data_IF_817975293040
#
_entry.id   IF_817975293040
#
_cell.length_a   1.000
_cell.length_b   1.000
_cell.length_c   1.000
_cell.angle_alpha   90.00
_cell.angle_beta   90.00
_cell.angle_gamma   90.00
#
_symmetry.space_group_name_H-M   'P 1'
#
loop_
_entity.id
_entity.type
_entity.pdbx_description
1 polymer ?
#
# COMPACT_ATOMS: atom_id res chain seq x y z
N UNK A 1 4.54 73.59 78.55
CA UNK A 1 5.41 72.81 78.72
C UNK A 1 5.01 71.19 78.68
N UNK A 2 4.49 70.14 77.97
CA UNK A 2 4.93 69.61 77.13
C UNK A 2 4.24 68.14 76.69
N UNK A 3 4.16 68.11 75.00
CA UNK A 3 4.19 66.80 74.96
C UNK A 3 3.02 65.54 75.53
N UNK A 4 2.48 65.00 74.45
CA UNK A 4 2.89 64.09 73.59
C UNK A 4 1.42 63.57 72.67
N UNK A 5 1.33 63.67 71.31
CA UNK A 5 0.26 62.88 71.01
C UNK A 5 1.21 61.22 70.31
N UNK A 6 0.53 60.24 70.52
CA UNK A 6 1.38 59.05 69.36
C UNK A 6 0.34 58.09 69.39
N UNK A 7 -0.91 58.41 68.72
CA UNK A 7 -2.11 56.79 68.27
C UNK A 7 -1.72 55.68 67.73
N UNK A 8 -0.93 55.15 68.08
CA UNK A 8 -0.83 53.79 67.24
C UNK A 8 -1.58 53.63 65.82
N UNK A 9 -0.93 53.81 65.02
CA UNK A 9 -1.36 53.32 63.82
C UNK A 9 -1.38 51.67 63.08
N UNK A 10 -2.62 50.95 63.22
CA UNK A 10 -2.72 49.03 62.86
C UNK A 10 -3.20 48.94 62.01
N UNK A 11 -1.67 48.89 61.57
CA UNK A 11 -1.53 48.28 60.22
C UNK A 11 -2.82 47.06 59.64
N UNK A 12 -3.82 47.44 58.92
CA UNK A 12 -4.03 46.47 58.02
C UNK A 12 -3.71 45.47 57.38
N UNK A 13 -3.27 44.41 57.72
CA UNK A 13 -2.68 43.26 56.82
C UNK A 13 -3.97 43.52 55.78
N UNK A 14 -3.95 43.80 54.42
CA UNK A 14 -4.92 43.23 53.41
C UNK A 14 -4.35 42.07 53.28
N UNK A 15 -4.84 40.34 53.25
CA UNK A 15 -4.89 39.39 53.18
C UNK A 15 -5.07 39.07 51.80
N UNK A 16 -3.62 39.12 50.59
CA UNK A 16 -3.68 38.90 49.11
C UNK A 16 -4.50 37.40 48.89
N UNK A 17 -5.82 37.93 48.34
CA UNK A 17 -6.83 36.89 47.70
C UNK A 17 -6.01 35.98 46.77
N UNK A 18 -5.29 35.11 47.04
CA UNK A 18 -4.32 34.15 46.58
C UNK A 18 -5.10 32.85 45.33
N UNK A 19 -6.45 33.01 45.79
CA UNK A 19 -7.21 31.97 45.12
C UNK A 19 -7.78 31.95 43.58
N UNK A 20 -7.32 32.66 42.63
CA UNK A 20 -8.13 32.48 41.41
C UNK A 20 -7.23 32.44 40.25
N UNK A 21 -5.62 32.79 40.46
CA UNK A 21 -5.05 32.82 39.48
C UNK A 21 -4.35 31.77 39.57
N UNK A 22 -4.64 30.78 39.96
CA UNK A 22 -3.69 29.46 39.73
C UNK A 22 -4.98 28.43 38.85
N UNK A 23 -6.53 28.87 39.22
CA UNK A 23 -7.35 28.18 38.67
C UNK A 23 -7.73 28.66 36.97
N UNK A 24 -7.35 30.12 36.86
CA UNK A 24 -7.67 30.78 35.75
C UNK A 24 -6.23 29.92 34.67
N UNK A 25 -5.25 30.39 35.33
CA UNK A 25 -3.99 29.37 34.91
C UNK A 25 -4.04 28.00 34.40
N UNK A 26 -4.61 26.93 35.05
CA UNK A 26 -4.60 25.61 35.22
C UNK A 26 -5.87 25.32 33.57
N UNK A 27 -7.00 26.28 33.63
CA UNK A 27 -8.13 25.92 33.02
C UNK A 27 -7.04 26.59 31.31
N UNK A 28 -6.45 27.55 31.39
CA UNK A 28 -5.67 28.03 30.18
C UNK A 28 -4.57 26.78 29.69
N UNK A 29 -3.97 26.61 30.60
CA UNK A 29 -2.87 25.64 30.55
C UNK A 29 -2.97 24.02 30.36
N UNK A 30 -3.94 23.73 30.75
CA UNK A 30 -4.16 21.73 30.90
C UNK A 30 -5.14 22.09 29.50
N UNK A 31 -5.71 22.40 29.35
CA UNK A 31 -6.49 22.54 27.47
C UNK A 31 -5.23 22.72 26.62
N UNK A 32 -4.15 23.18 26.55
CA UNK A 32 -3.12 24.11 25.22
C UNK A 32 -2.41 22.65 26.08
N UNK A 33 -1.95 22.23 26.28
CA UNK A 33 -1.31 20.69 26.70
C UNK A 33 -1.68 19.37 26.30
N UNK A 34 -3.12 19.45 26.83
CA UNK A 34 -3.70 18.17 26.23
C UNK A 34 -3.71 18.24 24.60
N UNK A 35 -4.20 19.53 23.99
CA UNK A 35 -4.17 19.33 22.51
C UNK A 35 -2.93 19.41 22.14
N UNK A 36 -1.90 20.28 22.38
CA UNK A 36 -0.77 19.90 22.09
C UNK A 36 0.10 17.70 21.93
N UNK A 37 -0.44 17.36 23.20
CA UNK A 37 -0.03 16.28 23.28
C UNK A 37 -1.50 15.02 22.44
N UNK A 38 -2.44 15.62 22.49
CA UNK A 38 -3.08 14.70 21.35
C UNK A 38 -2.70 14.81 19.88
N UNK A 39 -1.59 16.50 19.17
CA UNK A 39 -1.36 16.63 17.90
C UNK A 39 -0.15 16.13 18.06
N UNK A 40 0.51 15.58 18.90
CA UNK A 40 1.85 14.66 18.81
C UNK A 40 1.98 13.26 18.63
N UNK A 41 0.24 12.76 19.81
CA UNK A 41 0.35 11.22 19.12
C UNK A 41 -0.17 10.84 18.09
N UNK A 42 -1.06 11.91 17.39
CA UNK A 42 -1.73 12.47 16.00
C UNK A 42 -0.65 11.79 15.54
N UNK A 43 0.84 12.61 14.91
CA UNK A 43 1.46 12.83 14.36
C UNK A 43 2.15 11.44 14.63
N UNK A 44 2.75 10.71 15.81
CA UNK A 44 3.23 9.82 15.90
C UNK A 44 2.78 8.99 15.20
N UNK A 45 0.98 8.03 14.90
CA UNK A 45 0.35 7.44 14.55
C UNK A 45 0.75 7.39 13.11
N UNK A 46 0.32 8.74 12.58
CA UNK A 46 0.59 9.08 10.94
C UNK A 46 2.04 8.18 10.40
N UNK A 47 3.29 8.51 11.35
CA UNK A 47 4.49 8.27 11.00
C UNK A 47 4.52 6.64 11.32
N UNK A 48 4.33 6.23 12.35
CA UNK A 48 4.17 4.76 12.12
C UNK A 48 3.16 4.09 11.21
N UNK A 49 2.14 4.53 10.61
CA UNK A 49 1.71 4.17 9.47
C UNK A 49 1.97 4.69 8.01
N UNK A 50 3.08 5.59 8.01
CA UNK A 50 3.87 5.89 6.68
C UNK A 50 5.03 4.93 6.89
N UNK A 51 5.87 4.48 7.88
CA UNK A 51 7.13 3.71 7.65
C UNK A 51 6.47 1.97 7.65
N UNK A 52 5.46 1.78 7.94
CA UNK A 52 4.46 0.64 7.65
C UNK A 52 4.03 0.76 6.19
N UNK A 53 3.98 1.63 5.61
CA UNK A 53 3.40 1.79 3.88
C UNK A 53 4.69 1.57 3.25
N UNK A 54 5.87 2.33 3.65
CA UNK A 54 7.12 2.69 2.94
C UNK A 54 8.03 1.29 2.67
N UNK A 55 7.66 0.69 3.73
CA UNK A 55 8.01 -1.11 3.92
C UNK A 55 7.32 -1.71 3.18
N UNK A 56 6.01 -1.94 2.77
CA UNK A 56 5.10 -2.43 2.60
C UNK A 56 5.27 -1.77 0.82
N UNK A 57 5.51 -0.87 0.42
CA UNK A 57 5.85 -0.33 -1.07
C UNK A 57 7.27 -1.00 -1.41
N UNK A 58 7.90 -0.76 -0.79
CA UNK A 58 9.63 -1.28 -1.11
C UNK A 58 9.51 -2.89 -1.35
N UNK A 59 8.59 -3.92 -0.66
CA UNK A 59 8.77 -5.02 -0.70
C UNK A 59 8.03 -5.20 -2.18
N UNK A 60 6.75 -4.77 -2.42
CA UNK A 60 5.77 -4.58 -3.16
C UNK A 60 6.49 -4.28 -4.54
N UNK A 61 7.44 -3.62 -4.77
CA UNK A 61 8.19 -3.01 -5.78
C UNK A 61 9.32 -4.14 -6.20
N UNK A 62 9.47 -4.57 -5.25
CA UNK A 62 10.89 -6.05 -5.27
C UNK A 62 9.59 -6.70 -5.86
N UNK A 63 9.29 -7.34 -5.43
CA UNK A 63 8.19 -8.40 -6.04
C UNK A 63 7.23 -8.63 -7.52
N UNK A 64 7.18 -6.96 -7.93
CA UNK A 64 6.90 -6.98 -8.90
C UNK A 64 8.41 -6.66 -9.79
N UNK A 65 9.51 -5.88 -9.56
CA UNK A 65 10.69 -6.00 -10.40
C UNK A 65 11.00 -7.50 -10.64
N UNK A 66 10.73 -8.61 -9.76
CA UNK A 66 10.77 -9.79 -9.86
C UNK A 66 10.03 -10.75 -10.67
N UNK A 67 8.89 -10.55 -10.96
CA UNK A 67 7.63 -10.85 -11.26
C UNK A 67 7.24 -10.31 -12.57
N UNK A 68 7.72 -9.58 -13.20
CA UNK A 68 7.49 -8.97 -14.50
C UNK A 68 6.39 -7.72 -14.64
N UNK A 69 6.80 -7.21 -13.62
CA UNK A 69 6.00 -5.75 -13.07
C UNK A 69 4.01 -6.14 -12.88
N UNK A 70 3.83 -7.42 -12.67
CA UNK A 70 2.58 -7.85 -12.73
C UNK A 70 1.59 -7.08 -11.28
N UNK A 71 0.92 -6.62 -11.50
CA UNK A 71 0.03 -6.12 -10.47
C UNK A 71 -0.34 -6.70 -9.30
N UNK A 72 -0.81 -8.52 -9.82
CA UNK A 72 -1.09 -9.36 -8.84
C UNK A 72 -0.06 -9.70 -7.81
N UNK A 73 1.08 -9.72 -8.44
CA UNK A 73 2.06 -9.90 -7.13
C UNK A 73 2.57 -9.06 -6.59
N UNK A 74 2.70 -7.55 -7.40
CA UNK A 74 2.85 -5.91 -6.62
C UNK A 74 1.79 -6.33 -5.19
N UNK A 75 0.51 -6.59 -5.39
CA UNK A 75 -0.98 -6.45 -4.61
C UNK A 75 -0.22 -7.18 -3.56
N UNK A 76 -0.08 -8.58 -3.88
CA UNK A 76 -0.26 -9.20 -3.37
C UNK A 76 1.56 -9.59 -2.09
N UNK A 77 2.55 -8.92 -2.56
CA UNK A 77 3.49 -8.60 -1.64
C UNK A 77 2.88 -7.19 -0.90
N UNK A 78 2.50 -6.44 -1.15
CA UNK A 78 2.26 -5.60 -0.66
C UNK A 78 1.19 -5.55 0.38
N UNK A 79 -0.27 -6.02 0.46
CA UNK A 79 -1.34 -6.88 1.56
C UNK A 79 -0.19 -7.25 2.26
N UNK A 80 1.05 -8.97 2.14
CA UNK A 80 1.43 -9.60 3.15
C UNK A 80 2.42 -8.53 3.87
N UNK A 81 3.00 -7.70 3.55
CA UNK A 81 3.82 -6.25 4.39
C UNK A 81 3.11 -5.51 4.63
N UNK A 82 1.83 -5.47 4.74
CA UNK A 82 1.17 -4.83 5.66
C UNK A 82 0.47 -5.42 7.20
N UNK A 83 0.30 -6.53 7.16
CA UNK A 83 0.35 -7.36 8.23
C UNK A 83 0.34 -6.84 9.39
N UNK A 84 2.08 -6.83 9.82
CA UNK A 84 2.13 -6.06 10.94
C UNK A 84 1.79 -4.79 11.27
N UNK A 85 1.03 -4.10 10.16
CA UNK A 85 0.31 -2.70 10.76
C UNK A 85 -1.25 -2.93 11.00
N UNK A 86 -1.30 -4.25 10.57
CA UNK A 86 -3.10 -4.68 10.94
C UNK A 86 -3.12 -5.94 12.30
N UNK A 87 -1.77 -5.76 12.92
CA UNK A 87 -1.96 -6.12 14.51
C UNK A 87 -1.33 -7.62 14.65
N UNK A 88 -0.29 -7.69 13.26
CA UNK A 88 0.04 -8.99 13.10
C UNK A 88 0.05 -10.71 13.58
N UNK A 89 0.87 -11.51 14.11
CA UNK A 89 0.13 -13.01 14.59
C UNK A 89 1.56 -13.02 15.45
N UNK A 90 1.61 -14.25 16.21
CA UNK A 90 2.36 -15.12 16.36
C UNK A 90 2.14 -16.73 16.51
N UNK A 91 0.72 -16.66 15.68
CA UNK A 91 0.25 -18.06 15.38
C UNK A 91 -0.20 -18.06 14.17
N UNK A 92 -0.20 -19.06 12.88
CA UNK A 92 -0.65 -18.95 11.69
C UNK A 92 -2.19 -18.37 11.66
N UNK A 93 -2.66 -18.83 12.55
CA UNK A 93 -4.43 -18.84 12.69
C UNK A 93 -4.06 -16.96 13.00
N UNK A 94 -3.88 -16.52 13.69
CA UNK A 94 -4.20 -15.12 14.29
C UNK A 94 -3.05 -14.02 12.54
N UNK A 95 -2.25 -14.86 12.52
CA UNK A 95 -1.42 -13.99 10.72
C UNK A 95 -2.45 -14.20 9.66
N UNK A 96 -3.23 -15.47 9.55
CA UNK A 96 -4.39 -15.42 8.88
C UNK A 96 -5.62 -14.14 8.69
N UNK A 97 -5.88 -14.00 10.20
CA UNK A 97 -6.87 -12.82 10.88
C UNK A 97 -6.48 -11.50 10.44
N UNK A 98 -5.02 -11.07 10.80
CA UNK A 98 -4.72 -9.57 10.53
C UNK A 98 -4.58 -10.03 8.74
N UNK A 99 -4.11 -10.87 8.15
CA UNK A 99 -3.92 -10.57 6.51
C UNK A 99 -5.03 -10.67 5.73
N UNK A 100 -6.61 -11.29 6.49
CA UNK A 100 -7.82 -10.76 6.54
C UNK A 100 -8.27 -9.72 6.72
N UNK A 101 -7.87 -8.99 7.13
CA UNK A 101 -8.26 -7.57 7.92
C UNK A 101 -7.09 -6.46 7.09
N UNK A 102 -6.12 -6.36 7.00
CA UNK A 102 -5.51 -6.41 5.78
C UNK A 102 -5.78 -5.88 4.44
N UNK A 103 -6.32 -6.97 3.69
CA UNK A 103 -7.04 -7.00 2.35
C UNK A 103 -8.48 -6.30 2.37
N UNK A 104 -8.98 -6.58 3.36
CA UNK A 104 -10.37 -5.97 3.38
C UNK A 104 -10.18 -4.34 3.64
N UNK A 105 -9.57 -3.90 4.17
CA UNK A 105 -9.35 -2.68 4.10
C UNK A 105 -8.70 -1.51 3.08
N UNK A 106 -7.55 -2.37 2.61
CA UNK A 106 -6.79 -2.24 1.15
C UNK A 106 -7.53 -1.89 0.13
N UNK A 107 -8.48 -3.22 0.23
CA UNK A 107 -9.57 -3.19 -0.82
C UNK A 107 -10.03 -1.62 -1.25
N UNK A 108 -10.39 -0.92 0.05
CA UNK A 108 -10.92 0.53 0.30
C UNK A 108 -10.26 1.81 0.17
N UNK A 109 -9.11 1.59 0.20
CA UNK A 109 -8.27 2.18 1.00
C UNK A 109 -6.89 2.48 -0.32
N UNK A 110 -6.35 1.78 -0.52
CA UNK A 110 -5.26 1.60 -1.47
C UNK A 110 -5.75 1.84 -3.30
N UNK A 111 -4.51 2.94 -3.48
CA UNK A 111 -4.12 3.06 -4.85
C UNK A 111 -2.93 2.49 -4.88
N UNK A 112 -2.49 1.54 -6.07
CA UNK A 112 -1.14 1.20 -6.60
C UNK A 112 -1.02 1.42 -7.72
N UNK A 113 -0.17 2.32 -8.65
CA UNK A 113 0.15 3.32 -9.85
C UNK A 113 1.56 3.09 -9.84
N UNK A 114 1.96 2.19 -11.15
CA UNK A 114 3.13 1.76 -12.24
C UNK A 114 3.46 2.95 -12.78
N UNK A 115 4.55 4.18 -12.29
CA UNK A 115 4.93 5.25 -13.03
C UNK A 115 5.74 5.63 -13.84
N UNK A 116 6.69 4.54 -13.76
CA UNK A 116 7.80 3.55 -14.68
C UNK A 116 7.90 2.15 -14.36
N UNK A 117 7.75 1.52 -15.71
CA UNK A 117 7.60 1.79 -17.27
C UNK A 117 6.27 2.00 -16.76
N UNK A 118 6.47 3.41 -18.59
CA UNK A 118 4.74 4.07 -18.35
C UNK A 118 4.59 3.08 -20.05
N UNK A 119 2.74 3.71 -20.63
CA UNK A 119 2.87 3.07 -21.49
C UNK A 119 3.44 3.62 -22.82
N UNK A 120 2.97 4.21 -23.06
CA UNK A 120 4.57 4.86 -23.95
C UNK A 120 5.54 4.39 -24.10
N UNK A 121 7.02 3.88 -22.57
CA UNK A 121 7.90 3.03 -22.73
C UNK A 121 7.76 1.90 -23.71
N UNK A 122 6.35 1.17 -23.78
CA UNK A 122 6.62 0.12 -24.44
C UNK A 122 6.21 0.72 -25.56
N UNK A 123 5.22 1.63 -26.09
CA UNK A 123 5.26 1.66 -28.01
C UNK A 123 6.72 2.01 -28.21
N UNK A 124 7.71 2.35 -27.55
CA UNK A 124 9.31 2.82 -27.86
C UNK A 124 10.00 1.77 -27.83
N UNK A 125 10.22 0.85 -26.58
CA UNK A 125 11.06 -0.21 -26.55
C UNK A 125 10.44 -1.20 -25.88
N UNK A 126 8.97 -1.81 -27.04
CA UNK A 126 8.86 -3.09 -26.44
C UNK A 126 9.72 -4.15 -27.87
N UNK A 127 9.79 -5.54 -27.05
CA UNK A 127 10.70 -6.50 -27.79
C UNK A 127 9.68 -7.58 -28.26
N UNK A 128 9.52 -8.04 -29.52
CA UNK A 128 8.74 -9.04 -30.02
C UNK A 128 9.26 -10.48 -29.72
N UNK A 129 10.43 -10.64 -29.38
CA UNK A 129 11.59 -11.65 -28.69
C UNK A 129 11.43 -12.00 -27.22
N UNK A 130 11.05 -10.67 -26.92
CA UNK A 130 11.10 -11.33 -25.02
C UNK A 130 9.20 -11.71 -25.04
N UNK A 131 8.58 -11.11 -25.69
CA UNK A 131 7.61 -11.50 -26.33
C UNK A 131 6.82 -12.98 -26.03
N UNK A 132 7.59 -13.72 -26.92
CA UNK A 132 7.78 -14.95 -27.67
C UNK A 132 8.22 -15.94 -26.63
N UNK A 133 9.07 -15.31 -25.63
CA UNK A 133 9.88 -16.02 -24.99
C UNK A 133 8.77 -16.06 -23.57
N UNK A 134 8.44 -15.05 -23.16
CA UNK A 134 7.12 -15.57 -22.43
C UNK A 134 5.86 -16.15 -22.53
N UNK A 135 5.66 -16.17 -24.08
CA UNK A 135 4.59 -16.69 -24.43
C UNK A 135 2.99 -15.86 -23.99
N UNK A 136 3.80 -14.52 -24.13
CA UNK A 136 2.70 -13.12 -23.66
C UNK A 136 2.18 -12.67 -25.06
N UNK A 137 0.48 -12.66 -24.88
CA UNK A 137 0.55 -11.31 -26.24
C UNK A 137 0.64 -9.89 -25.95
N UNK A 138 0.81 -9.43 -24.78
CA UNK A 138 1.53 -8.07 -24.10
C UNK A 138 2.84 -7.88 -24.49
N UNK A 139 2.92 -6.63 -24.73
CA UNK A 139 4.00 -5.76 -25.15
C UNK A 139 4.90 -5.95 -24.29
N UNK A 140 6.46 -6.35 -24.27
CA UNK A 140 7.55 -6.84 -23.40
C UNK A 140 8.38 -6.01 -23.32
N UNK A 141 9.14 -5.06 -22.37
CA UNK A 141 10.39 -4.27 -22.43
C UNK A 141 11.96 -5.57 -21.83
N UNK A 142 12.45 -5.84 -22.54
CA UNK A 142 13.43 -6.46 -21.93
C UNK A 142 14.48 -6.45 -21.02
N UNK A 143 14.85 -6.79 -20.03
CA UNK A 143 15.30 -6.62 -18.64
C UNK A 143 16.89 -6.89 -18.95
N UNK A 144 17.78 -7.88 -20.69
CA UNK A 144 19.15 -8.56 -20.95
C UNK A 144 20.09 -7.17 -20.92
N UNK A 145 20.98 -7.25 -21.11
CA UNK A 145 22.00 -6.24 -21.33
C UNK A 145 22.05 -4.39 -21.44
N UNK A 146 21.27 -4.06 -20.52
CA UNK A 146 20.76 -2.75 -20.68
C UNK A 146 21.83 -1.62 -20.78
N UNK A 147 23.25 -2.10 -20.06
CA UNK A 147 24.30 -1.30 -19.97
C UNK A 147 24.83 -1.14 -21.04
N UNK A 148 24.55 -2.10 -22.56
CA UNK A 148 25.10 -1.70 -23.68
C UNK A 148 24.16 -1.43 -24.88
N UNK A 149 22.98 -1.55 -24.65
CA UNK A 149 21.80 -1.64 -25.19
C UNK A 149 21.18 -0.15 -24.96
N UNK A 150 21.02 0.42 -26.28
CA UNK A 150 20.19 1.75 -26.47
C UNK A 150 18.94 1.82 -26.69
N UNK A 151 18.68 0.65 -27.31
CA UNK A 151 17.46 -0.55 -28.23
C UNK A 151 17.20 -1.94 -27.63
N UNK A 152 16.01 -2.55 -27.72
CA UNK A 152 15.93 -3.90 -27.83
C UNK A 152 16.95 -4.67 -28.56
N UNK A 153 17.56 -5.69 -28.55
CA UNK A 153 18.35 -6.34 -29.89
C UNK A 153 17.57 -6.88 -31.23
N UNK A 154 16.55 -7.04 -30.81
CA UNK A 154 15.33 -7.52 -32.02
C UNK A 154 14.76 -6.24 -32.87
N UNK A 155 14.74 -5.82 -32.03
CA UNK A 155 14.64 -3.56 -32.38
C UNK A 155 15.49 -2.88 -33.10
N UNK A 156 16.78 -2.66 -33.35
CA UNK A 156 17.88 -2.24 -33.31
C UNK A 156 17.64 -0.32 -33.99
N UNK A 157 16.56 -0.04 -34.74
CA UNK A 157 15.79 1.55 -34.98
C UNK A 157 14.84 1.69 -33.82
N UNK A 158 14.76 1.01 -32.83
CA UNK A 158 13.92 1.74 -31.77
C UNK A 158 13.53 3.58 -31.66
N UNK A 159 12.95 4.20 -31.13
CA UNK A 159 12.82 5.70 -31.06
C UNK A 159 13.96 5.58 -29.01
N UNK A 160 15.35 5.82 -29.72
CA UNK A 160 16.02 5.67 -28.13
C UNK A 160 16.37 6.72 -27.77
N UNK A 161 16.08 8.34 -28.18
CA UNK A 161 16.38 9.27 -28.00
C UNK A 161 15.44 10.10 -26.97
N UNK A 162 15.72 9.92 -26.23
CA UNK A 162 14.39 10.52 -24.94
C UNK A 162 14.00 12.43 -25.24
N UNK A 163 14.95 13.32 -26.48
CA UNK A 163 13.99 14.22 -26.62
C UNK A 163 12.93 13.91 -27.91
N UNK A 164 12.61 13.08 -28.91
CA UNK A 164 12.48 12.59 -29.47
C UNK A 164 10.88 11.45 -29.35
N UNK A 165 11.04 10.60 -28.54
CA UNK A 165 10.64 9.35 -28.22
C UNK A 165 9.33 10.02 -27.81
N UNK A 166 8.50 9.00 -27.44
CA UNK A 166 6.98 9.09 -26.86
C UNK A 166 7.10 9.11 -25.13
N UNK A 167 7.90 7.99 -24.54
CA UNK A 167 8.12 8.17 -23.57
C UNK A 167 9.19 9.18 -22.92
N UNK A 168 9.83 10.14 -23.10
CA UNK A 168 10.98 10.86 -23.11
C UNK A 168 11.52 10.25 -21.98
N UNK A 169 12.28 9.21 -22.01
CA UNK A 169 13.13 8.71 -21.47
C UNK A 169 13.74 7.90 -21.95
N UNK A 170 14.92 7.12 -21.44
CA UNK A 170 16.33 6.18 -22.01
C UNK A 170 15.41 4.28 -21.79
N UNK A 171 15.84 3.35 -22.36
CA UNK A 171 15.89 1.90 -22.13
C UNK A 171 15.98 2.11 -20.80
N UNK A 172 17.02 2.42 -20.81
CA UNK A 172 17.18 2.19 -19.00
C UNK A 172 16.50 2.54 -17.81
N UNK A 173 16.11 3.59 -18.20
CA UNK A 173 14.69 4.39 -17.13
C UNK A 173 13.81 3.49 -17.70
N UNK A 174 13.01 2.90 -18.97
CA UNK A 174 12.32 2.23 -18.96
C UNK A 174 12.48 0.98 -17.82
N UNK A 175 13.39 0.56 -17.71
CA UNK A 175 14.28 -0.55 -16.42
C UNK A 175 13.53 -0.47 -15.28
N UNK A 176 13.42 0.98 -15.02
CA UNK A 176 13.46 0.95 -13.09
C UNK A 176 11.73 1.29 -13.17
N UNK A 177 11.31 0.02 -12.18
CA UNK A 177 9.70 0.04 -11.97
C UNK A 177 9.60 1.14 -10.77
N UNK A 178 9.42 1.92 -10.79
CA UNK A 178 8.88 3.21 -10.31
C UNK A 178 7.04 3.18 -9.75
N UNK A 179 6.64 2.73 -8.52
CA UNK A 179 5.69 2.85 -8.43
C UNK A 179 5.12 3.96 -7.36
N UNK A 180 3.93 4.13 -6.94
CA UNK A 180 3.40 5.15 -6.07
C UNK A 180 2.40 4.42 -5.54
N UNK A 181 2.54 4.41 -4.36
CA UNK A 181 1.12 4.10 -3.86
C UNK A 181 0.62 4.90 -2.86
N UNK A 182 -0.88 5.14 -2.82
CA UNK A 182 -1.65 6.14 -2.03
C UNK A 182 -2.24 5.56 -0.87
N UNK A 183 -2.38 5.55 0.41
CA UNK A 183 -3.10 4.76 1.07
C UNK A 183 -3.55 5.80 2.29
N UNK A 184 -5.10 5.75 2.29
CA UNK A 184 -6.02 6.57 3.38
C UNK A 184 -5.92 5.70 4.80
N UNK A 185 -5.15 5.78 5.43
CA UNK A 185 -5.39 5.73 6.95
C UNK A 185 -7.12 5.70 7.61
N UNK A 186 -7.49 4.59 7.92
CA UNK A 186 -8.55 4.51 8.38
C UNK A 186 -9.09 5.10 10.00
N UNK A 187 -10.11 5.37 9.96
CA UNK A 187 -10.41 6.29 10.88
C UNK A 187 -10.43 5.71 12.47
N UNK A 188 -10.45 4.17 12.29
CA UNK A 188 -10.07 3.22 13.28
C UNK A 188 -8.83 3.50 14.09
N UNK A 189 -8.32 3.45 13.08
CA UNK A 189 -6.65 3.61 13.22
C UNK A 189 -5.79 5.46 13.60
N UNK A 190 -7.20 6.12 14.21
CA UNK A 190 -6.48 7.73 13.85
C UNK A 190 -7.38 7.77 15.83
N UNK A 191 -6.64 9.01 16.39
CA UNK A 191 -7.59 9.71 17.35
C UNK A 191 -8.51 10.05 17.48
N UNK A 192 -9.59 9.61 18.11
CA UNK A 192 -10.89 10.54 18.27
C UNK A 192 -10.61 12.19 18.75
N UNK A 193 -11.35 12.72 17.66
CA UNK A 193 -11.54 14.20 17.86
C UNK A 193 -9.78 14.64 17.17
N UNK A 194 -9.18 14.63 17.09
CA UNK A 194 -7.63 14.73 16.55
C UNK A 194 -7.95 14.65 14.78
N UNK A 195 -8.37 13.58 14.75
CA UNK A 195 -8.19 12.69 13.20
C UNK A 195 -9.84 13.70 12.19
N UNK A 196 -10.39 14.29 13.05
CA UNK A 196 -11.78 14.64 12.50
C UNK A 196 -11.11 16.29 12.03
N UNK A 197 -10.77 16.99 12.91
CA UNK A 197 -9.77 18.17 13.02
C UNK A 197 -8.94 18.23 12.01
N UNK A 198 -8.14 17.27 11.42
CA UNK A 198 -6.88 17.04 10.51
C UNK A 198 -7.87 16.69 9.50
N UNK A 199 -8.78 15.85 9.23
CA UNK A 199 -9.71 15.69 7.99
C UNK A 199 -10.10 16.90 7.38
N UNK A 200 -10.82 17.69 8.18
CA UNK A 200 -11.40 18.97 8.42
C UNK A 200 -9.77 20.43 7.88
N UNK A 201 -8.94 20.14 8.41
CA UNK A 201 -7.96 21.12 7.83
C UNK A 201 -7.38 21.36 6.77
N UNK A 202 -7.24 19.53 6.65
CA UNK A 202 -6.56 18.96 5.47
C UNK A 202 -7.32 19.84 3.59
N UNK A 203 -9.09 19.50 4.16
CA UNK A 203 -9.78 20.08 3.11
C UNK A 203 -10.01 21.33 2.95
N UNK A 204 -10.03 22.11 3.89
CA UNK A 204 -9.77 23.62 4.13
C UNK A 204 -8.42 23.97 3.62
N UNK A 205 -7.81 23.95 3.84
CA UNK A 205 -6.52 24.52 3.21
C UNK A 205 -5.97 23.83 1.92
N UNK A 206 -6.53 22.85 1.11
CA UNK A 206 -6.38 22.02 -0.08
C UNK A 206 -8.02 21.71 -0.76
N UNK A 207 -8.43 22.61 -0.76
CA UNK A 207 -9.94 22.22 -1.48
C UNK A 207 -9.53 21.80 -2.98
N UNK A 208 -8.62 22.30 -3.48
CA UNK A 208 -9.05 21.80 -5.27
C UNK A 208 -7.32 21.10 -5.70
N UNK A 209 -7.39 19.73 -4.74
CA UNK A 209 -6.58 18.69 -4.76
C UNK A 209 -7.10 17.98 -5.96
N UNK A 210 -6.33 18.23 -7.29
CA UNK A 210 -6.87 18.08 -8.91
C UNK A 210 -7.34 15.60 -8.74
N UNK A 211 -7.03 15.15 -7.41
CA UNK A 211 -6.83 13.68 -7.50
C UNK A 211 -8.66 12.82 -6.84
N UNK A 212 -9.22 13.00 -7.92
CA UNK A 212 -10.63 12.57 -7.10
C UNK A 212 -10.61 11.26 -6.34
N UNK A 213 -9.26 10.03 -6.14
CA UNK A 213 -9.38 9.12 -4.94
C UNK A 213 -8.68 9.81 -3.90
N UNK A 214 -8.08 10.85 -3.71
CA UNK A 214 -7.71 11.57 -2.19
C UNK A 214 -8.96 12.46 -1.80
N UNK A 215 -9.48 12.71 -2.45
CA UNK A 215 -10.61 13.43 -2.29
C UNK A 215 -12.07 12.79 -1.72
N UNK A 216 -11.99 11.23 -2.67
CA UNK A 216 -12.96 10.28 -1.51
C UNK A 216 -12.78 9.36 -0.41
N UNK A 217 -11.00 9.66 -0.51
CA UNK A 217 -10.19 9.07 0.45
C UNK A 217 -10.83 10.05 2.18
N UNK A 218 -10.49 11.44 2.01
CA UNK A 218 -10.73 12.40 2.80
C UNK A 218 -12.18 12.42 3.29
N UNK A 219 -13.23 12.79 1.97
CA UNK A 219 -14.80 12.28 2.15
C UNK A 219 -15.69 11.15 3.33
N UNK A 220 -14.46 10.07 3.33
CA UNK A 220 -14.45 8.69 4.14
C UNK A 220 -13.28 9.22 4.89
N UNK A 221 -13.46 10.38 5.45
CA UNK A 221 -12.94 10.62 6.57
C UNK A 221 -11.34 9.76 6.86
N UNK A 222 -10.67 9.16 5.97
CA UNK A 222 -9.36 8.47 5.51
C UNK A 222 -8.19 10.02 5.86
N UNK A 223 -7.12 9.48 6.24
CA UNK A 223 -6.07 10.23 5.88
C UNK A 223 -4.82 9.86 5.03
N UNK A 224 -5.16 10.39 3.28
CA UNK A 224 -4.25 10.12 2.63
C UNK A 224 -2.72 10.23 2.82
N UNK A 225 -2.24 9.09 2.85
CA UNK A 225 -0.51 9.30 2.53
C UNK A 225 -0.16 8.19 1.57
N UNK A 226 0.87 9.27 0.86
CA UNK A 226 1.12 8.57 -0.18
C UNK A 226 2.90 7.95 0.07
N UNK A 227 3.33 6.67 -1.02
CA UNK A 227 4.71 6.28 -1.06
C UNK A 227 4.99 6.20 -2.10
N UNK A 228 6.49 6.18 -2.39
CA UNK A 228 7.09 6.53 -3.51
C UNK A 228 7.82 5.44 -3.57
N UNK A 229 8.54 4.60 -4.69
CA UNK A 229 9.64 3.62 -4.42
C UNK A 229 10.32 3.86 -6.21
N UNK A 230 11.25 3.21 -6.23
CA UNK A 230 12.03 3.02 -7.66
C UNK A 230 13.47 1.77 -7.35
N UNK A 231 12.55 0.92 -7.93
CA UNK A 231 13.81 -0.27 -8.22
C UNK A 231 13.79 -0.57 -9.30
N UNK A 232 15.39 -0.77 -10.03
CA UNK A 232 15.33 -1.95 -10.93
C UNK A 232 14.69 -3.22 -11.12
N UNK A 233 14.13 -3.12 -12.39
CA UNK A 233 13.41 -4.52 -13.07
C UNK A 233 14.58 -5.33 -12.58
N UNK A 234 14.19 -7.05 -12.67
CA UNK A 234 15.01 -8.14 -12.35
C UNK A 234 14.63 -9.46 -13.35
N UNK A 235 13.10 -8.77 -13.95
CA UNK A 235 12.91 -9.52 -15.01
C UNK A 235 11.78 -8.42 -15.78
N UNK A 236 11.51 -8.93 -17.05
CA UNK A 236 11.28 -8.73 -18.34
C UNK A 236 9.92 -7.66 -18.22
N UNK A 237 9.64 -6.57 -18.53
CA UNK A 237 8.48 -5.49 -17.59
C UNK A 237 7.06 -6.05 -19.03
N UNK A 238 6.32 -6.03 -18.58
CA UNK A 238 4.91 -6.78 -19.12
C UNK A 238 4.04 -5.53 -19.16
N UNK A 239 3.69 -5.30 -19.84
CA UNK A 239 2.55 -4.14 -19.99
C UNK A 239 0.99 -4.73 -19.42
N UNK A 240 0.35 -3.65 -18.31
CA UNK A 240 -0.29 -3.76 -17.80
C UNK A 240 -1.76 -2.85 -17.39
N UNK A 241 -2.65 -2.81 -17.06
CA UNK A 241 -3.88 -1.71 -16.84
C UNK A 241 -3.05 -0.77 -15.77
N UNK A 242 -2.16 -1.02 -14.50
CA UNK A 242 -1.52 -0.22 -13.78
C UNK A 242 -0.65 1.01 -14.18
N UNK A 243 -0.55 0.51 -15.05
CA UNK A 243 0.65 1.39 -16.06
C UNK A 243 0.37 2.76 -16.02
N UNK A 244 0.67 3.94 -15.59
CA UNK A 244 0.18 5.23 -15.65
C UNK A 244 0.82 5.61 -17.23
N UNK A 245 -0.37 6.53 -17.78
CA UNK A 245 -0.10 7.00 -19.20
C UNK A 245 0.97 8.66 -18.63
N UNK A 246 2.21 8.38 -18.84
CA UNK A 246 2.37 10.00 -18.66
C UNK A 246 3.67 10.08 -19.63
N UNK A 247 2.79 10.94 -20.83
CA UNK A 247 3.64 11.15 -22.08
C UNK A 247 4.11 12.23 -22.06
N UNK A 248 5.77 12.01 -22.37
CA UNK A 248 7.12 12.43 -22.47
C UNK A 248 7.05 14.03 -23.43
N UNK A 249 7.91 14.49 -23.65
CA UNK A 249 7.86 15.76 -24.32
C UNK A 249 7.96 15.37 -25.90
N UNK A 250 8.29 14.39 -26.16
CA UNK A 250 8.17 13.87 -27.66
C UNK A 250 6.46 13.95 -27.93
N UNK A 251 5.42 13.67 -26.91
CA UNK A 251 3.70 13.66 -27.50
C UNK A 251 3.31 14.88 -26.98
N UNK A 252 3.93 15.96 -27.05
CA UNK A 252 3.34 17.45 -27.01
C UNK A 252 2.43 17.18 -24.89
N UNK A 253 2.95 16.72 -24.11
CA UNK A 253 2.16 16.79 -23.17
C UNK A 253 0.31 16.39 -22.94
N UNK A 254 -0.17 15.63 -23.94
CA UNK A 254 -1.66 15.17 -24.11
C UNK A 254 -1.46 13.66 -23.60
N UNK A 255 -2.00 13.71 -22.31
CA UNK A 255 -2.84 12.13 -22.09
C UNK A 255 -3.25 11.43 -22.91
N UNK A 256 -2.96 10.07 -23.52
CA UNK A 256 -3.99 9.55 -24.42
C UNK A 256 -4.49 8.64 -23.72
N UNK A 257 -6.30 8.36 -23.91
CA UNK A 257 -6.70 6.95 -22.93
C UNK A 257 -6.66 5.57 -23.73
N UNK A 258 -6.72 4.52 -22.94
CA UNK A 258 -6.38 3.38 -23.45
C UNK A 258 -7.35 2.99 -24.69
N UNK A 259 -7.12 2.84 -25.55
CA UNK A 259 -7.76 2.34 -27.11
C UNK A 259 -7.91 0.90 -26.72
N UNK A 260 -9.24 0.93 -26.51
CA UNK A 260 -9.85 -0.57 -26.40
C UNK A 260 -9.23 -1.48 -27.22
N UNK A 261 -8.67 -2.68 -26.53
CA UNK A 261 -8.46 -3.47 -27.28
C UNK A 261 -9.44 -4.38 -27.95
N UNK A 262 -9.76 -4.28 -29.32
CA UNK A 262 -10.56 -4.88 -29.89
C UNK A 262 -10.28 -6.49 -30.02
N UNK A 263 -11.08 -7.05 -28.98
CA UNK A 263 -11.05 -8.59 -29.14
C UNK A 263 -10.90 -9.21 -27.47
N UNK A 264 -10.82 -8.56 -26.23
CA UNK A 264 -11.06 -8.60 -25.47
C UNK A 264 -12.30 -10.15 -24.99
N UNK A 265 -11.97 -11.18 -25.13
CA UNK A 265 -13.33 -12.18 -24.97
C UNK A 265 -13.57 -11.74 -23.36
N UNK A 266 -14.70 -12.19 -23.47
CA UNK A 266 -15.55 -11.94 -21.82
C UNK A 266 -14.60 -13.17 -21.36
N UNK A 267 -14.19 -12.31 -19.96
CA UNK A 267 -13.52 -13.23 -18.66
C UNK A 267 -13.97 -14.85 -18.17
N UNK A 268 -13.51 -16.11 -18.51
CA UNK A 268 -14.26 -17.15 -18.25
C UNK A 268 -14.60 -16.95 -16.62
N UNK A 269 -16.13 -17.31 -16.84
CA UNK A 269 -17.03 -17.78 -15.89
C UNK A 269 -15.93 -18.46 -14.77
N UNK A 270 -15.59 -17.95 -13.53
CA UNK A 270 -15.27 -18.81 -12.73
C UNK A 270 -15.71 -20.23 -12.28
N UNK A 271 -14.98 -21.27 -12.10
CA UNK A 271 -15.79 -22.67 -12.01
C UNK A 271 -15.51 -22.67 -10.36
N UNK A 272 -16.97 -23.63 -9.64
CA UNK A 272 -16.85 -23.76 -8.46
C UNK A 272 -15.46 -24.53 -7.56
N UNK A 273 -14.89 -24.79 -8.28
CA UNK A 273 -13.41 -25.69 -7.48
C UNK A 273 -11.89 -24.43 -7.60
N UNK A 274 -12.20 -23.26 -8.01
CA UNK A 274 -11.10 -22.36 -7.79
C UNK A 274 -10.83 -21.90 -6.44
N UNK A 275 -9.72 -21.85 -5.57
CA UNK A 275 -9.84 -21.55 -4.14
C UNK A 275 -9.34 -20.13 -3.86
N UNK A 276 -9.21 -19.44 -4.97
CA UNK A 276 -9.57 -17.71 -5.12
C UNK A 276 -10.56 -16.97 -5.55
N UNK A 277 -11.60 -17.48 -4.90
CA UNK A 277 -13.06 -17.04 -5.85
C UNK A 277 -13.82 -17.25 -4.61
N UNK A 278 -14.53 -16.05 -3.90
CA UNK A 278 -15.65 -16.12 -3.41
C UNK A 278 -17.02 -16.54 -3.99
N UNK A 279 -17.69 -17.24 -3.60
CA UNK A 279 -19.18 -17.41 -4.27
C UNK A 279 -19.93 -16.69 -3.81
N UNK A 280 -20.93 -16.12 -5.10
CA UNK A 280 -21.49 -15.04 -4.17
C UNK A 280 -23.15 -16.17 -3.80
N UNK A 281 -24.18 -15.72 -2.89
CA UNK A 281 -25.01 -16.21 -1.82
C UNK A 281 -25.65 -17.53 -2.41
N UNK A 282 -25.82 -17.25 -3.67
CA UNK A 282 -27.06 -17.84 -4.55
C UNK A 282 -26.75 -18.80 -4.87
N UNK A 283 -25.58 -19.71 -4.87
CA UNK A 283 -25.59 -20.83 -5.29
C UNK A 283 -25.10 -22.27 -4.20
N UNK A 284 -25.61 -23.24 -3.86
CA UNK A 284 -25.65 -24.08 -3.35
C UNK A 284 -26.06 -25.29 -3.86
N UNK A 285 -25.15 -26.06 -4.49
CA UNK A 285 -25.91 -27.42 -4.97
C UNK A 285 -26.61 -28.14 -3.56
N UNK A 286 -27.74 -28.93 -4.12
CA UNK A 286 -28.51 -29.82 -3.00
C UNK A 286 -27.60 -30.82 -2.90
N UNK A 287 -27.61 -31.56 -1.18
CA UNK A 287 -26.75 -32.47 -0.96
C UNK A 287 -26.99 -33.44 -1.45
N UNK A 288 -26.05 -34.44 -1.77
CA UNK A 288 -26.07 -36.04 -2.09
C UNK A 288 -25.49 -36.45 -1.22
N UNK A 289 -26.28 -37.61 -0.56
CA UNK A 289 -26.05 -38.54 0.41
C UNK A 289 -24.87 -39.68 -0.48
N UNK A 290 -23.29 -39.72 0.46
CA UNK A 290 -22.38 -40.90 0.67
C UNK A 290 -22.81 -41.82 1.26
N UNK A 291 -22.87 -43.01 1.13
CA UNK A 291 -22.69 -44.31 1.68
C UNK A 291 -21.57 -44.22 2.71
N UNK A 292 -21.44 -45.33 3.78
CA UNK A 292 -20.13 -45.30 4.20
C UNK A 292 -19.68 -46.98 3.47
N UNK A 293 -18.15 -47.51 3.70
CA UNK A 293 -17.61 -48.65 3.14
C UNK A 293 -17.49 -49.13 4.50
N UNK A 294 -18.30 -50.93 5.35
CA UNK A 294 -18.30 -51.18 5.96
C UNK A 294 -16.43 -52.39 5.60
N UNK A 295 -16.15 -52.46 7.12
CA UNK A 295 -15.30 -53.82 7.49
C UNK A 295 -14.17 -54.16 7.19
N UNK A 296 -12.89 -54.09 7.25
CA UNK A 296 -11.97 -54.97 7.50
C UNK A 296 -12.51 -56.80 7.25
N UNK A 297 -11.53 -58.05 6.67
CA UNK A 297 -11.02 -58.95 8.03
C UNK A 297 -9.55 -58.60 8.00
N UNK A 298 -8.76 -58.87 8.81
CA UNK A 298 -7.47 -59.14 9.79
C UNK A 298 -6.88 -60.71 8.48
N UNK A 299 -5.71 -60.67 8.66
CA UNK A 299 -4.75 -61.97 8.46
C UNK A 299 -4.11 -62.02 8.71
N UNK A 300 -3.09 -62.63 9.98
CA UNK A 300 -1.85 -63.86 10.11
C UNK A 300 -0.61 -62.49 9.60
N UNK A 301 0.02 -62.96 10.55
CA UNK A 301 0.46 -62.96 11.77
C UNK A 301 2.75 -63.42 11.38
N UNK A 302 3.06 -63.12 12.56
CA UNK A 302 4.30 -63.81 13.36
C UNK A 302 5.33 -63.75 11.96
N UNK A 303 6.47 -62.91 12.36
CA UNK A 303 7.81 -63.62 12.45
C UNK A 303 8.86 -62.69 13.52
N UNK A 304 9.51 -62.65 14.30
CA UNK A 304 10.44 -62.09 15.04
C UNK A 304 12.08 -62.04 14.53
N UNK A 305 12.46 -61.37 13.93
CA UNK A 305 14.04 -61.20 14.22
C UNK A 305 15.07 -59.87 14.54
N UNK A 306 15.52 -60.16 15.77
CA UNK A 306 16.59 -59.07 16.66
C UNK A 306 17.62 -58.64 15.72
N UNK A 307 18.26 -57.25 15.14
CA UNK A 307 19.66 -56.93 15.55
C UNK A 307 20.04 -56.24 15.49
N UNK A 308 20.85 -55.02 17.26
CA UNK A 308 20.86 -53.93 17.53
C UNK A 308 22.25 -53.48 16.84
N UNK A 309 22.46 -51.91 17.25
CA UNK A 309 23.89 -51.52 16.93
C UNK A 309 24.71 -51.27 16.09
N UNK A 310 25.54 -50.21 15.39
CA UNK A 310 25.85 -48.82 16.17
C UNK A 310 25.98 -47.84 15.08
N UNK A 311 26.49 -46.81 14.84
CA UNK A 311 27.24 -46.18 14.19
C UNK A 311 28.47 -45.30 13.93
N UNK A 312 29.22 -44.74 13.24
CA UNK A 312 30.58 -44.41 13.56
C UNK A 312 29.94 -42.66 13.85
#
# INVERSE_FOLDING_TARGET
>A
MTRGHGHSCATCRSRPEHGGATLVEFIVVAPTLMIMALAMMQTALVFHAKNNLNYATFEAARAGALDHARPTSIHRAFARAMVPYYGGGRTPVELASSHARAVADLALGVRIEILSPMRESFDDYHSPRAAEALQTGARVIANTHLAMLSCPMDRPSCASDPASNRAGQTLQDANLLKIRVTYGIPRAKQIPLAGRFFTWAVATMHPDHPDAFRLALLAAGRIPVVSHVTVRMQSDAIENEHLVSLPGPGNAGKPVAREPVAGASPIPDCGWTDPLCTPAPDQQPDGGTEPLPDDEPSGTGDDAEDLQCSPP
#
